data_IF_086349855685
#
_entry.id   IF_086349855685
#
_cell.length_a   1.000
_cell.length_b   1.000
_cell.length_c   1.000
_cell.angle_alpha   90.00
_cell.angle_beta   90.00
_cell.angle_gamma   90.00
#
_symmetry.space_group_name_H-M   'P 1'
#
loop_
_entity.id
_entity.type
_entity.pdbx_description
1 polymer ?
#
# COMPACT_ATOMS: atom_id res chain seq x y z
N UNK A 1 -9.37 28.73 -1.32
CA UNK A 1 -9.67 27.63 -1.98
C UNK A 1 -8.47 26.63 -1.74
N UNK A 2 -9.06 25.37 -1.38
CA UNK A 2 -7.92 24.10 -0.98
C UNK A 2 -7.08 23.59 -2.56
N UNK A 3 -6.68 23.57 -2.37
CA UNK A 3 -5.36 22.89 -3.52
C UNK A 3 -5.81 21.33 -2.91
N UNK A 4 -6.11 21.15 -2.09
CA UNK A 4 -6.00 19.41 -2.33
C UNK A 4 -6.92 18.59 -2.22
N UNK A 5 -8.08 19.20 -3.41
CA UNK A 5 -9.16 18.44 -3.74
C UNK A 5 -9.09 17.05 -4.42
N UNK A 6 -7.90 17.59 -5.05
CA UNK A 6 -7.71 16.36 -6.00
C UNK A 6 -6.01 16.20 -5.92
N UNK A 7 -5.40 16.10 -4.57
CA UNK A 7 -3.95 15.44 -4.17
C UNK A 7 -3.85 13.90 -4.04
N UNK A 8 -2.94 13.24 -3.98
CA UNK A 8 -2.64 11.38 -3.74
C UNK A 8 -3.06 11.92 -2.39
N UNK A 9 -3.71 10.85 -1.56
CA UNK A 9 -4.58 10.50 -0.19
C UNK A 9 -3.33 9.53 0.56
N UNK A 10 -2.09 9.90 0.74
CA UNK A 10 -1.74 8.76 1.83
C UNK A 10 -2.26 8.17 2.93
N UNK A 11 -3.46 8.62 3.42
CA UNK A 11 -4.38 7.80 4.66
C UNK A 11 -5.66 7.29 4.45
N UNK A 12 -5.76 7.59 2.85
CA UNK A 12 -6.81 6.34 2.62
C UNK A 12 -6.13 5.06 1.96
N UNK A 13 -4.73 5.52 0.92
CA UNK A 13 -4.09 4.50 0.75
C UNK A 13 -3.55 3.68 2.45
N UNK A 14 -3.16 4.08 3.40
CA UNK A 14 -2.86 3.43 4.48
C UNK A 14 -3.95 2.83 4.99
N UNK A 15 -5.52 3.01 4.73
CA UNK A 15 -6.44 2.53 5.12
C UNK A 15 -6.17 1.13 4.47
N UNK A 16 -6.60 0.75 3.45
CA UNK A 16 -6.64 0.03 2.23
C UNK A 16 -5.53 -0.97 2.43
N UNK A 17 -4.53 -0.84 2.68
CA UNK A 17 -3.29 -1.47 2.82
C UNK A 17 -3.37 -2.15 4.34
N UNK A 18 -4.21 -1.30 5.53
CA UNK A 18 -3.95 -2.24 6.80
C UNK A 18 -4.61 -3.36 6.52
N UNK A 19 -5.88 -2.95 6.13
CA UNK A 19 -7.24 -3.33 6.07
C UNK A 19 -6.98 -4.68 5.37
N UNK A 20 -6.22 -4.49 3.94
CA UNK A 20 -5.95 -5.55 3.40
C UNK A 20 -4.96 -6.60 4.15
N UNK A 21 -3.79 -6.41 4.25
CA UNK A 21 -3.11 -7.18 5.44
C UNK A 21 -3.34 -7.95 6.65
N UNK A 22 -4.80 -6.97 7.18
CA UNK A 22 -5.50 -7.53 8.30
C UNK A 22 -5.95 -8.95 7.55
N UNK A 23 -7.41 -8.84 6.52
CA UNK A 23 -7.52 -9.62 6.21
C UNK A 23 -6.68 -11.07 5.84
N UNK A 24 -5.25 -10.53 5.49
CA UNK A 24 -4.75 -11.80 4.57
C UNK A 24 -3.99 -12.26 6.43
N UNK A 25 -3.32 -11.94 7.33
CA UNK A 25 -2.19 -11.95 7.91
C UNK A 25 -2.64 -11.61 9.15
N UNK A 26 -3.73 -11.29 9.84
CA UNK A 26 -3.55 -11.47 11.41
C UNK A 26 -3.51 -11.98 12.37
N UNK A 27 -4.88 -13.59 11.58
CA UNK A 27 -4.57 -14.61 12.28
C UNK A 27 -3.80 -15.80 11.61
N UNK A 28 -3.12 -15.42 11.18
CA UNK A 28 -1.62 -16.39 10.49
C UNK A 28 -0.37 -16.63 11.40
N UNK A 29 -0.05 -17.84 11.58
CA UNK A 29 1.29 -17.96 12.09
C UNK A 29 2.20 -18.09 10.89
N UNK A 30 3.27 -17.55 10.73
CA UNK A 30 4.47 -17.30 9.44
C UNK A 30 4.42 -18.74 9.30
N UNK A 31 4.48 -18.97 7.59
CA UNK A 31 4.77 -20.16 6.93
C UNK A 31 5.43 -19.71 5.66
N UNK A 32 6.53 -20.10 5.23
CA UNK A 32 7.60 -19.75 4.36
C UNK A 32 6.65 -20.51 2.82
N UNK A 33 6.48 -21.51 2.92
CA UNK A 33 5.35 -21.82 1.98
C UNK A 33 4.25 -20.87 1.39
N UNK A 34 3.64 -20.03 2.26
CA UNK A 34 2.42 -19.47 2.52
C UNK A 34 2.97 -18.25 1.92
N UNK A 35 3.95 -17.77 1.89
CA UNK A 35 4.66 -16.17 1.54
C UNK A 35 4.51 -15.90 0.47
N UNK A 36 4.53 -16.63 -0.70
CA UNK A 36 4.39 -16.54 -1.99
C UNK A 36 2.96 -15.81 -2.73
N UNK A 37 1.95 -16.67 -1.74
CA UNK A 37 0.44 -16.12 -2.10
C UNK A 37 0.31 -15.31 -1.82
N UNK A 38 0.38 -14.97 -0.19
CA UNK A 38 -0.11 -14.13 0.72
C UNK A 38 0.54 -13.09 -0.20
N UNK A 39 1.77 -12.98 -0.38
CA UNK A 39 2.57 -11.33 -1.19
C UNK A 39 1.67 -10.79 -2.28
N UNK A 40 1.29 -12.26 -2.86
CA UNK A 40 0.20 -11.85 -4.43
C UNK A 40 -0.92 -11.44 -4.36
N UNK A 41 -1.72 -12.14 -3.35
CA UNK A 41 -2.81 -12.01 -2.83
C UNK A 41 -2.71 -10.25 -1.94
N UNK A 42 -1.67 -9.67 -1.14
CA UNK A 42 -1.97 -8.48 -0.66
C UNK A 42 -1.97 -7.64 -1.73
N UNK A 43 -0.81 -7.68 -2.63
CA UNK A 43 -0.64 -6.99 -4.05
C UNK A 43 -1.75 -6.41 -4.71
N UNK A 44 -2.58 -7.59 -5.24
CA UNK A 44 -3.42 -7.54 -5.86
C UNK A 44 -4.64 -7.17 -5.39
N UNK A 45 -5.15 -7.65 -3.93
CA UNK A 45 -6.51 -7.18 -3.51
C UNK A 45 -5.96 -5.14 -3.30
N UNK A 46 -5.05 -4.69 -2.65
CA UNK A 46 -4.57 -3.16 -2.55
C UNK A 46 -4.92 -2.88 -3.65
N UNK A 47 -3.98 -3.15 -5.46
CA UNK A 47 -4.43 -2.22 -6.28
C UNK A 47 -5.88 -2.43 -6.81
N UNK A 48 -6.69 -3.61 -6.78
CA UNK A 48 -8.11 -3.77 -6.75
C UNK A 48 -8.87 -2.62 -6.12
N UNK A 49 -8.52 -2.44 -4.99
CA UNK A 49 -9.22 -1.31 -3.67
C UNK A 49 -9.06 -0.09 -4.16
N UNK A 50 -7.21 0.56 -4.50
CA UNK A 50 -6.92 1.40 -5.38
C UNK A 50 -7.99 1.77 -6.31
N UNK A 51 -8.19 1.09 -7.23
CA UNK A 51 -8.81 1.20 -8.64
C UNK A 51 -10.28 1.33 -8.40
N UNK A 52 -10.95 0.95 -7.63
CA UNK A 52 -12.12 1.29 -7.65
C UNK A 52 -12.29 2.31 -6.58
N UNK A 53 -11.82 2.48 -6.11
CA UNK A 53 -11.48 4.23 -5.42
C UNK A 53 -10.92 5.30 -6.15
N UNK A 54 -10.17 5.00 -7.37
CA UNK A 54 -9.67 5.94 -8.42
C UNK A 54 -10.70 6.13 -9.36
N UNK A 55 -11.50 5.13 -10.04
CA UNK A 55 -12.31 4.96 -10.48
C UNK A 55 -14.01 6.06 -9.58
N UNK A 56 -13.98 5.81 -8.59
CA UNK A 56 -15.05 6.41 -8.00
C UNK A 56 -14.92 8.60 -7.57
N UNK A 57 -13.36 8.37 -7.07
CA UNK A 57 -12.72 9.57 -6.77
C UNK A 57 -13.32 10.88 -8.37
N UNK A 58 -13.11 9.70 -9.41
CA UNK A 58 -12.85 10.31 -11.26
C UNK A 58 -13.82 10.60 -11.75
N UNK A 59 -14.96 10.08 -10.93
CA UNK A 59 -16.47 10.35 -10.99
C UNK A 59 -16.74 11.59 -10.40
N UNK A 60 -16.32 12.26 -9.34
CA UNK A 60 -16.73 13.50 -8.33
C UNK A 60 -15.89 14.18 -8.83
N UNK A 61 -14.93 14.70 -9.83
CA UNK A 61 -14.01 15.01 -10.09
C UNK A 61 -12.59 15.24 -10.24
N UNK A 62 -12.13 14.22 -9.02
CA UNK A 62 -11.25 14.51 -8.77
C UNK A 62 -9.99 13.58 -9.93
N UNK A 63 -8.39 13.92 -9.87
CA UNK A 63 -7.60 13.76 -10.73
C UNK A 63 -7.44 11.73 -10.15
N UNK A 64 -6.85 11.28 -11.70
CA UNK A 64 -7.03 9.75 -11.78
C UNK A 64 -5.16 9.78 -11.48
N UNK A 65 -5.03 8.10 -10.88
CA UNK A 65 -3.42 7.77 -10.59
C UNK A 65 -3.39 6.45 -10.90
N UNK A 66 -2.21 6.62 -11.63
CA UNK A 66 -1.23 5.72 -11.78
C UNK A 66 -0.70 4.34 -10.84
N UNK A 67 -1.17 3.67 -9.99
CA UNK A 67 -0.25 2.97 -8.48
C UNK A 67 0.69 1.74 -8.91
N UNK A 68 1.70 1.89 -8.31
CA UNK A 68 2.56 0.53 -7.69
C UNK A 68 2.46 0.60 -6.58
N UNK A 69 2.56 -0.90 -6.35
CA UNK A 69 2.51 -1.22 -5.20
C UNK A 69 3.62 -2.52 -4.83
N UNK A 70 4.27 -2.19 -3.91
CA UNK A 70 5.67 -2.86 -3.40
C UNK A 70 5.10 -3.29 -2.25
N UNK A 71 5.32 -4.56 -1.85
CA UNK A 71 5.40 -5.17 -0.52
C UNK A 71 6.57 -6.53 0.17
N UNK A 72 7.11 -6.24 0.66
CA UNK A 72 7.88 -7.25 1.67
C UNK A 72 7.65 -7.77 3.06
N UNK A 73 7.63 -9.34 3.10
CA UNK A 73 7.38 -10.13 4.47
C UNK A 73 8.38 -10.62 4.97
N UNK A 74 8.70 -10.10 6.32
CA UNK A 74 9.67 -10.59 7.14
C UNK A 74 8.96 -11.70 7.93
N UNK A 75 9.77 -13.05 8.22
CA UNK A 75 9.64 -13.70 9.80
C UNK A 75 10.10 -12.81 11.27
N UNK A 76 9.18 -12.40 12.03
CA UNK A 76 10.03 -11.67 13.31
C UNK A 76 10.65 -12.71 14.02
N UNK A 77 12.42 -12.75 14.28
CA UNK A 77 13.08 -13.19 14.32
C UNK A 77 14.26 -12.57 14.92
N UNK A 78 13.86 -11.72 15.53
CA UNK A 78 14.68 -10.07 15.95
C UNK A 78 15.68 -9.86 15.11
N UNK A 79 15.58 -9.97 13.65
CA UNK A 79 16.57 -9.39 12.52
C UNK A 79 15.66 -8.09 12.05
N UNK A 80 16.56 -7.04 12.30
CA UNK A 80 16.20 -5.76 11.65
C UNK A 80 16.21 -5.95 9.97
N UNK A 81 15.18 -4.81 9.42
CA UNK A 81 14.60 -4.68 7.88
C UNK A 81 14.24 -3.71 7.85
N UNK A 82 15.21 -2.60 6.92
CA UNK A 82 15.34 -1.26 6.79
C UNK A 82 14.71 -1.14 5.15
N UNK A 83 13.83 -0.27 4.57
CA UNK A 83 13.63 -0.12 3.19
C UNK A 83 13.83 1.81 2.82
N UNK A 84 14.28 1.68 2.06
CA UNK A 84 14.33 2.86 1.56
C UNK A 84 13.74 3.17 0.03
N UNK A 85 13.84 4.38 -0.26
CA UNK A 85 13.03 4.46 -2.00
C UNK A 85 13.41 5.81 -2.14
N UNK A 86 13.90 6.47 -3.62
CA UNK A 86 14.03 7.27 -3.98
C UNK A 86 13.28 8.06 -5.43
N UNK A 87 12.30 9.14 -5.78
CA UNK A 87 11.64 9.37 -6.72
C UNK A 87 11.92 10.62 -7.54
N UNK A 88 12.01 10.24 -8.88
CA UNK A 88 11.90 11.50 -9.52
C UNK A 88 10.66 11.81 -10.29
N UNK A 89 9.78 13.03 -9.65
CA UNK A 89 8.29 13.33 -10.10
C UNK A 89 7.84 14.51 -9.84
N UNK A 90 6.84 14.85 -9.85
CA UNK A 90 5.87 15.84 -9.19
C UNK A 90 5.69 15.95 -8.14
N UNK A 91 5.98 16.59 -6.86
CA UNK A 91 5.87 16.96 -6.00
C UNK A 91 4.67 17.31 -5.65
N UNK A 92 4.02 18.10 -6.18
CA UNK A 92 2.21 18.94 -5.74
C UNK A 92 1.66 17.26 -6.13
N UNK A 93 1.57 16.60 -7.37
CA UNK A 93 0.55 15.85 -7.35
C UNK A 93 0.67 14.21 -7.09
N UNK A 94 2.32 13.57 -7.12
CA UNK A 94 2.52 12.56 -7.06
C UNK A 94 2.93 12.45 -5.92
N UNK A 95 2.75 11.13 -5.31
CA UNK A 95 2.59 10.64 -4.04
C UNK A 95 3.24 9.50 -3.18
N UNK A 96 3.86 9.09 -2.48
CA UNK A 96 4.00 7.49 -1.98
C UNK A 96 2.90 7.37 -0.04
N UNK A 97 2.53 6.19 -0.11
CA UNK A 97 2.61 5.85 1.06
C UNK A 97 3.24 4.47 1.41
N UNK A 98 3.79 4.46 2.85
CA UNK A 98 4.71 3.67 4.00
C UNK A 98 3.84 3.20 4.89
N UNK A 99 3.24 2.04 5.19
CA UNK A 99 2.62 1.08 6.24
C UNK A 99 3.49 -0.07 6.37
N UNK A 100 3.79 0.16 7.67
CA UNK A 100 4.73 -0.77 8.53
C UNK A 100 3.23 -1.85 8.96
N UNK A 101 3.33 -2.98 9.13
CA UNK A 101 2.06 -3.94 9.64
C UNK A 101 2.77 -5.21 10.17
N UNK A 102 2.36 -5.38 11.16
CA UNK A 102 3.08 -6.62 12.21
C UNK A 102 1.83 -7.48 13.05
N UNK A 103 2.31 -8.73 13.04
CA UNK A 103 1.12 -9.66 13.88
C UNK A 103 2.36 -10.20 14.76
N UNK A 104 2.22 -11.10 15.67
CA UNK A 104 3.23 -11.90 16.63
C UNK A 104 4.27 -12.40 15.63
N UNK A 105 4.00 -12.87 14.72
CA UNK A 105 5.26 -13.55 13.89
C UNK A 105 5.88 -13.17 12.51
N UNK A 106 5.00 -12.12 11.90
CA UNK A 106 5.31 -12.15 10.64
C UNK A 106 5.28 -10.48 10.97
N UNK A 107 6.27 -9.82 9.84
CA UNK A 107 6.22 -8.30 9.87
C UNK A 107 5.96 -7.96 8.34
N UNK A 108 5.03 -6.93 8.02
CA UNK A 108 4.56 -6.59 6.51
C UNK A 108 5.43 -5.00 6.28
N UNK A 109 6.26 -4.74 5.37
CA UNK A 109 6.32 -3.35 5.05
C UNK A 109 5.98 -3.16 3.38
N UNK A 110 4.81 -2.26 3.24
CA UNK A 110 4.12 -1.88 2.21
C UNK A 110 4.49 -0.55 1.51
N UNK A 111 4.92 -0.78 0.62
CA UNK A 111 5.00 0.96 0.36
C UNK A 111 3.88 1.26 -1.45
N UNK A 112 3.07 1.90 -1.46
CA UNK A 112 2.30 2.23 -2.44
C UNK A 112 2.72 3.48 -2.87
N UNK A 113 2.86 3.85 -4.35
CA UNK A 113 3.14 5.21 -4.97
C UNK A 113 2.03 5.62 -5.60
N UNK A 114 1.62 6.57 -6.05
CA UNK A 114 0.56 7.18 -6.53
C UNK A 114 1.27 8.23 -7.79
N UNK A 115 0.98 8.49 -9.09
CA UNK A 115 1.23 9.25 -9.49
C UNK A 115 -0.05 9.60 -11.03
N UNK A 116 0.18 11.51 -10.72
CA UNK A 116 -1.28 11.62 -11.29
C UNK A 116 -1.37 11.62 -12.95
N UNK A 117 -2.50 11.77 -13.21
CA UNK A 117 -2.70 10.97 -14.98
C UNK A 117 -3.59 12.38 -15.56
#
# INVERSE_FOLDING_TARGET
>A
MDDDEGAFSPEEVKAVVTKVCNNCLLNQAFSHVKVPVWVSTIVENILKELAVANVDAAKNGHAKFKYVVTVTLQQKTGAAMTMASAQYWDKANDGMCYVRWENTEIQALATVYGVMI
#
